data_IF_777541874608
#
_entry.id   IF_777541874608
#
_cell.length_a   1.000
_cell.length_b   1.000
_cell.length_c   1.000
_cell.angle_alpha   90.00
_cell.angle_beta   90.00
_cell.angle_gamma   90.00
#
_symmetry.space_group_name_H-M   'P 1'
#
loop_
_entity.id
_entity.type
_entity.pdbx_description
1 polymer ?
#
# COMPACT_ATOMS: atom_id res chain seq x y z
N UNK A 1 1.42 -20.58 -11.74
CA UNK A 1 1.17 -21.51 -13.12
C UNK A 1 0.15 -22.07 -12.78
N UNK A 2 -1.16 -21.44 -12.61
CA UNK A 2 -2.58 -22.41 -12.66
C UNK A 2 -2.73 -22.27 -13.40
N UNK A 3 -3.29 -23.32 -14.50
CA UNK A 3 -3.69 -22.95 -16.34
C UNK A 3 -5.50 -23.15 -15.73
N UNK A 4 -5.99 -21.83 -16.05
CA UNK A 4 -7.24 -21.56 -15.93
C UNK A 4 -7.17 -22.90 -17.33
N UNK A 5 -8.95 -23.22 -17.14
CA UNK A 5 -9.18 -24.36 -18.27
C UNK A 5 -9.56 -23.77 -19.42
N UNK A 6 -8.63 -23.70 -20.02
CA UNK A 6 -8.88 -23.56 -21.94
C UNK A 6 -10.30 -23.05 -21.93
N UNK A 7 -10.29 -21.98 -22.79
CA UNK A 7 -12.25 -22.15 -23.35
C UNK A 7 -12.71 -23.65 -24.44
N UNK A 8 -12.06 -23.86 -24.94
CA UNK A 8 -12.50 -25.61 -25.28
C UNK A 8 -12.36 -26.49 -24.42
N UNK A 9 -11.50 -26.45 -23.49
CA UNK A 9 -11.63 -27.63 -21.80
C UNK A 9 -13.19 -26.96 -21.63
N UNK A 10 -13.32 -25.93 -20.83
CA UNK A 10 -14.56 -25.41 -20.58
C UNK A 10 -16.24 -25.52 -21.31
N UNK A 11 -15.86 -25.89 -22.75
CA UNK A 11 -16.99 -26.20 -23.62
C UNK A 11 -17.56 -27.67 -23.73
N UNK A 12 -15.91 -28.22 -23.91
CA UNK A 12 -16.22 -29.77 -23.43
C UNK A 12 -16.35 -29.95 -22.22
N UNK A 13 -16.44 -29.47 -21.23
CA UNK A 13 -16.52 -30.12 -19.63
C UNK A 13 -18.44 -29.75 -19.90
N UNK A 14 -18.75 -28.52 -20.08
CA UNK A 14 -20.12 -28.01 -20.51
C UNK A 14 -20.73 -29.17 -21.16
N UNK A 15 -20.56 -29.37 -22.12
CA UNK A 15 -20.87 -30.73 -23.13
C UNK A 15 -20.81 -32.27 -22.54
N UNK A 16 -19.85 -31.91 -21.65
CA UNK A 16 -19.96 -33.41 -21.15
C UNK A 16 -21.01 -33.85 -19.97
N UNK A 17 -21.25 -32.48 -19.17
CA UNK A 17 -21.89 -32.40 -18.17
C UNK A 17 -23.42 -32.07 -18.62
N UNK A 18 -23.66 -31.77 -19.98
CA UNK A 18 -24.81 -31.58 -20.56
C UNK A 18 -25.39 -33.11 -20.84
N UNK A 19 -23.96 -33.92 -21.80
CA UNK A 19 -24.45 -35.51 -22.02
C UNK A 19 -25.08 -36.13 -20.37
N UNK A 20 -24.32 -35.30 -19.25
CA UNK A 20 -25.05 -36.44 -18.51
C UNK A 20 -26.32 -36.06 -17.97
N UNK A 21 -26.66 -34.57 -17.72
CA UNK A 21 -27.91 -34.47 -17.07
C UNK A 21 -28.76 -34.67 -18.85
N UNK A 22 -28.92 -34.43 -20.17
CA UNK A 22 -29.80 -35.08 -21.46
C UNK A 22 -29.58 -35.80 -21.34
N UNK A 23 -29.69 -37.27 -21.03
CA UNK A 23 -30.05 -38.57 -21.27
C UNK A 23 -30.36 -38.61 -22.70
N UNK A 24 -30.52 -39.27 -24.02
CA UNK A 24 -30.64 -39.49 -25.32
C UNK A 24 -32.10 -40.04 -24.91
N UNK A 25 -32.81 -39.94 -25.54
CA UNK A 25 -34.08 -40.93 -25.49
C UNK A 25 -34.50 -41.99 -26.50
N UNK A 26 -34.33 -42.98 -25.58
CA UNK A 26 -34.48 -44.35 -25.90
C UNK A 26 -35.88 -44.35 -25.99
N UNK A 27 -36.70 -44.24 -26.80
CA UNK A 27 -38.42 -44.45 -26.88
C UNK A 27 -38.83 -45.51 -28.05
N UNK A 28 -37.67 -46.18 -28.81
CA UNK A 28 -38.07 -47.42 -29.75
C UNK A 28 -38.44 -48.73 -28.69
N UNK A 29 -39.88 -49.08 -29.55
CA UNK A 29 -40.84 -50.31 -28.89
C UNK A 29 -41.42 -49.59 -27.83
N UNK A 30 -41.82 -48.42 -27.47
CA UNK A 30 -42.45 -48.08 -26.21
C UNK A 30 -44.06 -48.03 -26.86
N UNK A 31 -45.45 -48.28 -26.08
CA UNK A 31 -46.53 -48.68 -25.65
C UNK A 31 -47.28 -47.77 -26.12
N UNK A 32 -47.82 -46.93 -26.14
CA UNK A 32 -49.08 -45.79 -25.61
C UNK A 32 -48.76 -45.47 -23.92
N UNK A 33 -48.89 -45.93 -23.01
CA UNK A 33 -48.93 -45.84 -21.73
C UNK A 33 -47.36 -45.38 -21.01
N UNK A 34 -46.74 -46.05 -21.81
CA UNK A 34 -45.04 -46.04 -21.58
C UNK A 34 -44.66 -44.31 -21.87
N UNK A 35 -45.13 -44.37 -23.12
CA UNK A 35 -44.79 -42.71 -23.70
C UNK A 35 -45.52 -41.75 -22.99
N UNK A 36 -46.81 -41.88 -22.31
CA UNK A 36 -47.39 -40.95 -21.85
C UNK A 36 -46.41 -40.60 -20.27
N UNK A 37 -46.25 -41.80 -19.58
CA UNK A 37 -45.78 -41.88 -18.21
C UNK A 37 -44.16 -41.50 -18.37
N UNK A 38 -43.48 -41.65 -20.24
CA UNK A 38 -42.20 -41.05 -20.08
C UNK A 38 -42.23 -38.88 -20.69
N UNK A 39 -43.61 -38.88 -21.11
CA UNK A 39 -44.23 -37.41 -21.04
C UNK A 39 -44.04 -36.87 -19.94
N UNK A 40 -45.07 -37.39 -18.63
CA UNK A 40 -44.94 -36.84 -17.77
C UNK A 40 -43.89 -36.64 -17.16
N UNK A 41 -42.87 -37.32 -17.15
CA UNK A 41 -41.38 -37.79 -16.41
C UNK A 41 -40.66 -36.62 -17.08
N UNK A 42 -40.69 -36.02 -17.98
CA UNK A 42 -39.95 -35.12 -18.90
C UNK A 42 -40.52 -33.67 -18.73
N UNK A 43 -42.12 -33.58 -18.51
CA UNK A 43 -42.56 -32.17 -18.51
C UNK A 43 -42.09 -31.81 -16.52
N UNK A 44 -42.34 -32.58 -15.38
CA UNK A 44 -42.10 -32.68 -14.21
C UNK A 44 -40.25 -32.47 -13.98
N UNK A 45 -39.63 -32.96 -15.01
CA UNK A 45 -38.24 -32.40 -14.73
C UNK A 45 -37.66 -31.51 -15.36
N UNK A 46 -38.38 -30.96 -16.49
CA UNK A 46 -38.22 -29.44 -17.28
C UNK A 46 -38.93 -28.50 -16.67
N UNK A 47 -39.94 -28.41 -15.55
CA UNK A 47 -40.39 -27.98 -14.76
C UNK A 47 -39.25 -27.20 -12.89
N UNK A 48 -38.98 -28.73 -12.68
CA UNK A 48 -37.88 -28.19 -11.51
C UNK A 48 -36.64 -27.53 -12.37
N UNK A 49 -36.49 -27.98 -13.51
CA UNK A 49 -34.71 -27.51 -14.44
C UNK A 49 -35.27 -25.88 -14.86
N UNK A 50 -36.48 -25.60 -14.95
CA UNK A 50 -36.47 -23.60 -14.92
C UNK A 50 -36.79 -23.36 -13.77
N UNK A 51 -37.26 -23.62 -12.61
CA UNK A 51 -36.81 -22.90 -11.28
C UNK A 51 -35.43 -23.20 -10.91
N UNK A 52 -34.70 -24.53 -11.23
CA UNK A 52 -33.28 -24.06 -10.58
C UNK A 52 -32.71 -22.94 -11.81
N UNK A 53 -33.08 -22.69 -12.60
CA UNK A 53 -32.39 -21.71 -13.63
C UNK A 53 -33.08 -20.48 -13.32
N UNK A 54 -34.26 -20.29 -12.81
CA UNK A 54 -34.48 -18.64 -12.01
C UNK A 54 -33.48 -18.35 -11.05
N UNK A 55 -33.77 -19.39 -9.92
CA UNK A 55 -32.63 -19.60 -8.59
C UNK A 55 -31.46 -19.14 -8.89
N UNK A 56 -31.06 -19.63 -10.14
CA UNK A 56 -29.40 -19.52 -10.77
C UNK A 56 -29.33 -17.81 -11.20
N UNK A 57 -30.37 -17.50 -12.07
CA UNK A 57 -30.14 -16.41 -12.40
C UNK A 57 -30.41 -15.13 -11.47
N UNK A 58 -31.25 -15.33 -10.45
CA UNK A 58 -31.46 -14.21 -9.30
C UNK A 58 -29.54 -14.05 -8.89
N UNK A 59 -29.41 -15.34 -8.34
CA UNK A 59 -28.31 -15.42 -7.27
C UNK A 59 -26.75 -14.49 -8.36
N UNK A 60 -27.17 -14.90 -9.57
CA UNK A 60 -25.71 -14.15 -10.79
C UNK A 60 -26.00 -12.92 -10.91
N UNK A 61 -27.42 -12.26 -10.78
CA UNK A 61 -27.72 -10.74 -10.65
C UNK A 61 -27.72 -10.08 -9.45
N UNK A 62 -27.40 -11.00 -7.98
CA UNK A 62 -27.15 -10.61 -7.11
C UNK A 62 -25.51 -10.28 -7.25
N UNK A 63 -24.25 -11.43 -7.29
CA UNK A 63 -23.55 -10.91 -7.35
C UNK A 63 -22.69 -10.20 -8.65
N UNK A 64 -23.75 -9.80 -9.56
CA UNK A 64 -22.80 -8.65 -10.46
C UNK A 64 -23.45 -7.87 -10.10
N UNK A 65 -24.32 -7.44 -9.08
CA UNK A 65 -24.81 -6.01 -8.24
C UNK A 65 -23.60 -5.52 -7.27
N UNK A 66 -23.36 -7.11 -6.35
CA UNK A 66 -22.05 -6.76 -5.42
C UNK A 66 -20.95 -6.13 -6.04
N UNK A 67 -20.35 -7.05 -6.87
CA UNK A 67 -19.25 -6.77 -7.55
C UNK A 67 -18.99 -5.06 -8.53
N UNK A 68 -20.37 -5.39 -8.56
CA UNK A 68 -20.49 -3.54 -9.49
C UNK A 68 -20.36 -2.50 -8.43
N UNK A 69 -20.83 -2.73 -7.05
CA UNK A 69 -20.68 -1.67 -6.18
C UNK A 69 -19.23 -1.99 -5.63
N UNK A 70 -18.53 -3.13 -5.19
CA UNK A 70 -17.41 -3.29 -4.95
C UNK A 70 -15.96 -1.98 -6.13
N UNK A 71 -16.65 -2.66 -7.55
CA UNK A 71 -15.48 -2.12 -8.31
C UNK A 71 -15.78 -0.46 -8.12
N UNK A 72 -17.30 0.27 -7.96
CA UNK A 72 -17.22 1.53 -7.36
C UNK A 72 -16.55 1.74 -6.95
N UNK A 73 -17.03 1.22 -5.37
CA UNK A 73 -16.08 1.83 -4.81
C UNK A 73 -14.58 2.08 -3.76
N UNK A 74 -13.85 0.74 -4.96
CA UNK A 74 -12.84 0.79 -5.43
C UNK A 74 -11.94 2.06 -5.89
N UNK A 75 -13.01 2.49 -6.58
CA UNK A 75 -12.60 3.13 -7.57
C UNK A 75 -12.48 4.89 -6.88
N UNK A 76 -13.65 4.89 -6.06
CA UNK A 76 -13.64 5.88 -5.48
C UNK A 76 -12.79 5.88 -3.99
N UNK A 77 -11.76 5.22 -3.35
CA UNK A 77 -10.88 4.64 -2.88
C UNK A 77 -9.40 5.12 -3.51
N UNK A 78 -9.58 5.06 -4.91
CA UNK A 78 -8.67 5.45 -5.78
C UNK A 78 -8.49 6.82 -5.87
N UNK A 79 -9.23 7.30 -6.56
CA UNK A 79 -9.62 9.30 -6.30
C UNK A 79 -9.41 9.08 -5.50
N UNK A 80 -9.53 9.30 -4.27
CA UNK A 80 -9.25 10.05 -2.84
C UNK A 80 -7.84 9.72 -2.62
N UNK A 81 -7.33 8.68 -2.65
CA UNK A 81 -5.78 8.57 -2.74
C UNK A 81 -4.73 9.07 -3.89
N UNK A 82 -5.58 9.24 -4.67
CA UNK A 82 -5.03 10.45 -6.75
C UNK A 82 -5.04 11.75 -5.31
N UNK A 83 -6.20 11.92 -5.23
CA UNK A 83 -6.32 13.47 -4.64
C UNK A 83 -5.72 14.22 -3.64
N UNK A 84 -5.19 13.27 -2.43
CA UNK A 84 -4.41 12.88 -1.40
C UNK A 84 -3.14 13.64 -1.47
N UNK A 85 -2.46 12.06 -2.84
CA UNK A 85 -1.11 12.80 -3.00
C UNK A 85 -0.95 13.51 -4.73
N UNK A 86 -2.08 14.99 -4.67
CA UNK A 86 -2.03 15.58 -5.62
C UNK A 86 -2.04 15.99 -6.95
N UNK A 87 -2.46 14.27 -7.14
CA UNK A 87 -2.84 13.51 -8.37
C UNK A 87 -3.95 13.98 -9.27
N UNK A 88 -4.19 13.51 -10.66
CA UNK A 88 -5.24 13.74 -11.14
C UNK A 88 -6.87 12.55 -10.34
N UNK A 89 -7.96 13.20 -10.02
CA UNK A 89 -8.60 11.95 -9.92
C UNK A 89 -8.53 10.66 -10.53
N UNK A 90 -8.39 10.65 -11.99
CA UNK A 90 -8.47 9.67 -13.02
C UNK A 90 -7.10 9.08 -12.83
N UNK A 91 -5.79 9.37 -12.46
CA UNK A 91 -4.32 8.96 -12.68
C UNK A 91 -4.38 7.93 -11.78
N UNK A 92 -5.11 7.69 -10.92
CA UNK A 92 -4.78 6.07 -10.61
C UNK A 92 -5.46 5.03 -10.88
N UNK A 93 -6.61 5.12 -11.77
CA UNK A 93 -7.59 4.50 -11.83
C UNK A 93 -7.74 3.66 -13.36
N UNK A 94 -6.60 3.93 -14.19
CA UNK A 94 -6.24 3.59 -15.31
C UNK A 94 -5.16 2.18 -15.24
N UNK A 95 -4.74 1.33 -16.50
CA UNK A 95 -4.53 0.37 -16.49
C UNK A 95 -2.66 0.58 -16.24
N UNK A 96 -2.13 1.97 -16.10
CA UNK A 96 -0.84 1.95 -15.98
C UNK A 96 -0.48 2.79 -14.98
N UNK A 97 0.53 2.71 -14.21
CA UNK A 97 0.63 3.69 -12.61
C UNK A 97 0.57 4.97 -13.84
N UNK A 98 0.67 5.83 -12.40
CA UNK A 98 -0.03 7.66 -13.15
C UNK A 98 1.42 7.98 -13.72
N UNK A 99 1.55 8.87 -14.45
CA UNK A 99 2.98 9.23 -14.93
C UNK A 99 3.48 10.58 -13.88
N UNK A 100 4.96 10.30 -13.50
CA UNK A 100 5.66 11.06 -12.58
C UNK A 100 5.60 12.29 -13.30
N UNK A 101 5.28 13.54 -12.80
CA UNK A 101 5.79 14.87 -13.13
C UNK A 101 8.04 15.20 -12.73
N UNK A 102 8.37 15.24 -13.46
CA UNK A 102 9.49 15.16 -13.32
C UNK A 102 10.55 16.65 -13.34
N UNK A 103 9.39 17.84 -13.74
CA UNK A 103 9.14 19.10 -13.61
C UNK A 103 7.81 19.37 -13.54
N UNK A 104 7.91 20.93 -12.56
CA UNK A 104 6.77 21.69 -12.23
C UNK A 104 6.30 22.14 -13.61
N UNK A 105 5.02 22.48 -13.83
CA UNK A 105 4.02 23.37 -13.90
C UNK A 105 4.80 24.95 -13.98
N UNK A 106 5.23 25.16 -12.67
CA UNK A 106 5.87 26.79 -12.74
C UNK A 106 7.08 26.24 -13.20
N UNK A 107 7.57 25.11 -13.68
CA UNK A 107 8.90 25.55 -13.88
C UNK A 107 9.59 26.60 -14.79
N UNK A 108 10.05 28.10 -14.82
CA UNK A 108 10.23 28.77 -15.92
C UNK A 108 11.12 28.56 -16.66
N UNK A 109 12.38 27.97 -16.38
CA UNK A 109 13.34 27.04 -17.26
C UNK A 109 13.90 25.68 -16.87
N UNK A 110 13.95 25.30 -18.59
CA UNK A 110 13.85 23.95 -18.97
C UNK A 110 15.05 23.44 -18.33
N UNK A 111 15.02 22.69 -17.60
CA UNK A 111 15.87 21.38 -16.47
C UNK A 111 16.75 20.70 -17.83
N UNK A 112 18.32 21.30 -17.84
CA UNK A 112 19.36 20.84 -18.82
C UNK A 112 19.84 19.25 -18.38
N UNK A 113 19.39 19.06 -16.95
CA UNK A 113 19.96 17.85 -16.44
C UNK A 113 19.40 16.61 -17.55
N UNK A 114 20.42 15.48 -17.83
CA UNK A 114 20.10 14.30 -18.71
C UNK A 114 18.66 13.67 -17.77
N UNK A 115 17.93 12.66 -18.22
CA UNK A 115 16.49 11.55 -17.78
C UNK A 115 17.35 11.03 -16.45
N UNK A 116 18.71 10.44 -16.40
CA UNK A 116 19.04 9.95 -15.37
C UNK A 116 19.34 10.08 -14.66
N UNK A 117 20.09 11.47 -14.63
CA UNK A 117 20.33 12.45 -13.43
C UNK A 117 19.42 13.00 -12.83
N UNK A 118 17.67 13.32 -13.41
CA UNK A 118 16.82 14.02 -13.58
C UNK A 118 16.31 12.69 -12.32
N UNK A 119 16.42 11.30 -12.71
CA UNK A 119 16.03 10.34 -12.34
C UNK A 119 16.24 10.22 -11.06
N UNK A 120 17.91 10.00 -10.48
CA UNK A 120 18.42 10.03 -9.74
C UNK A 120 18.07 11.02 -8.37
N UNK A 121 17.90 12.40 -8.94
CA UNK A 121 17.81 13.45 -8.12
C UNK A 121 16.38 13.23 -7.24
N UNK A 122 15.06 12.53 -8.33
CA UNK A 122 13.95 12.35 -7.68
C UNK A 122 13.58 11.42 -6.80
N UNK A 123 14.96 10.34 -7.27
CA UNK A 123 14.91 8.61 -6.38
C UNK A 123 16.09 9.44 -4.66
N UNK A 124 15.71 10.32 -4.27
CA UNK A 124 16.20 10.70 -2.73
C UNK A 124 17.43 11.47 -2.87
N UNK A 125 18.13 11.53 -4.28
CA UNK A 125 18.81 12.53 -4.31
C UNK A 125 18.72 14.40 -4.29
N UNK A 126 17.64 14.72 -4.34
CA UNK A 126 17.44 15.81 -3.66
C UNK A 126 17.95 16.25 -2.27
N UNK A 127 17.09 14.82 -1.56
CA UNK A 127 17.43 15.14 0.41
C UNK A 127 18.90 15.10 0.54
N UNK A 128 19.71 14.14 -0.04
CA UNK A 128 21.44 13.89 -0.35
C UNK A 128 21.53 15.89 -0.11
N UNK A 129 21.48 16.30 -1.20
CA UNK A 129 21.53 17.83 -1.60
C UNK A 129 21.04 18.48 -0.30
N UNK A 130 20.18 18.38 -0.36
CA UNK A 130 19.90 19.01 1.26
C UNK A 130 20.92 18.91 2.15
N UNK A 131 21.25 17.45 2.51
CA UNK A 131 21.40 17.24 3.80
C UNK A 131 23.18 18.01 3.53
N UNK A 132 23.55 17.76 2.50
CA UNK A 132 24.77 18.55 2.19
C UNK A 132 25.10 19.80 2.54
N UNK A 133 23.91 20.62 1.91
CA UNK A 133 23.75 21.89 2.05
C UNK A 133 23.91 22.18 3.48
N UNK A 134 23.15 21.73 4.39
CA UNK A 134 22.51 21.66 5.50
C UNK A 134 23.89 21.41 6.50
N UNK A 135 25.16 20.16 6.59
CA UNK A 135 26.21 20.15 6.83
C UNK A 135 26.70 21.04 6.80
N UNK A 136 27.11 21.81 5.47
CA UNK A 136 28.08 23.07 4.78
C UNK A 136 27.90 24.29 5.75
N UNK A 137 26.44 24.15 5.88
CA UNK A 137 26.30 25.78 6.95
C UNK A 137 26.49 25.34 8.22
N UNK A 138 26.47 24.23 8.18
CA UNK A 138 26.82 23.43 9.78
C UNK A 138 28.25 23.70 10.15
N UNK A 139 28.91 23.01 9.58
CA UNK A 139 30.06 23.04 9.43
C UNK A 139 30.78 25.11 9.93
N UNK A 140 30.07 25.69 8.35
CA UNK A 140 30.77 27.25 8.59
C UNK A 140 30.40 27.74 9.36
N UNK A 141 29.27 27.93 10.42
CA UNK A 141 28.84 28.02 11.34
C UNK A 141 29.59 27.31 12.45
N UNK A 142 30.05 26.55 12.79
CA UNK A 142 30.67 25.86 13.49
C UNK A 142 31.89 26.78 13.62
N UNK A 143 32.68 26.79 12.82
CA UNK A 143 34.08 27.24 12.19
C UNK A 143 34.01 28.92 12.97
N UNK A 144 33.05 29.50 12.47
CA UNK A 144 32.38 31.01 13.06
C UNK A 144 32.52 30.65 14.58
N UNK A 145 32.02 29.59 15.10
CA UNK A 145 31.49 29.61 16.70
C UNK A 145 33.59 29.55 17.22
N UNK A 146 33.83 28.68 16.60
CA UNK A 146 35.05 28.10 17.38
C UNK A 146 36.33 29.16 17.53
N UNK A 147 36.04 30.01 16.13
CA UNK A 147 36.80 31.05 15.89
C UNK A 147 36.52 32.74 16.38
N UNK A 148 35.67 32.61 17.09
CA UNK A 148 35.18 33.54 18.09
C UNK A 148 36.44 33.47 18.85
N UNK A 149 36.06 35.40 19.47
CA UNK A 149 36.98 35.57 20.72
C UNK A 149 36.74 35.25 21.62
N UNK A 150 36.62 34.07 22.48
CA UNK A 150 36.13 33.58 23.63
C UNK A 150 36.33 34.80 24.19
N UNK A 151 35.16 35.28 24.58
CA UNK A 151 35.38 36.57 25.87
C UNK A 151 35.68 35.36 27.42
N UNK A 152 36.37 35.74 27.92
CA UNK A 152 36.47 35.50 29.25
C UNK A 152 35.78 35.87 29.97
N UNK A 153 34.84 35.71 30.72
CA UNK A 153 33.91 35.75 31.37
C UNK A 153 34.42 36.60 32.58
N UNK A 154 33.60 37.70 32.55
CA UNK A 154 34.44 38.56 33.55
C UNK A 154 34.39 37.68 35.02
N UNK A 155 36.17 38.03 35.42
CA UNK A 155 36.30 36.93 36.86
C UNK A 155 35.42 37.60 37.87
N UNK A 156 34.25 37.04 38.38
CA UNK A 156 33.71 37.51 39.30
C UNK A 156 34.27 37.29 40.49
N UNK A 157 35.07 38.89 41.13
CA UNK A 157 35.29 39.32 42.24
C UNK A 157 34.59 39.55 42.91
N UNK A 158 33.95 38.06 43.33
CA UNK A 158 33.03 37.91 44.74
C UNK A 158 32.60 36.76 45.58
N UNK A 159 33.27 36.40 46.78
CA UNK A 159 33.37 35.60 47.81
C UNK A 159 32.03 34.73 47.18
N UNK A 160 31.75 33.82 46.68
CA UNK A 160 30.68 32.61 46.33
C UNK A 160 29.95 33.06 47.96
N UNK A 161 29.17 33.57 47.90
CA UNK A 161 28.55 33.79 49.33
C UNK A 161 28.26 32.54 50.73
N UNK A 162 28.64 32.85 51.31
CA UNK A 162 28.87 31.66 52.40
C UNK A 162 30.60 31.25 52.54
N UNK A 163 31.41 31.32 51.42
CA UNK A 163 32.98 31.57 52.13
C UNK A 163 33.49 32.36 53.46
N UNK A 164 33.72 31.76 54.21
CA UNK A 164 35.04 32.28 55.25
C UNK A 164 36.19 32.45 55.08
N UNK A 165 37.04 33.46 55.20
CA UNK A 165 38.13 33.41 55.05
C UNK A 165 38.71 32.43 56.13
N UNK A 166 40.24 31.79 55.80
CA UNK A 166 40.67 30.94 56.50
C UNK A 166 40.54 29.31 56.17
N UNK A 167 40.13 28.85 54.97
CA UNK A 167 40.69 27.01 54.80
C UNK A 167 41.48 27.24 53.84
N UNK A 168 42.43 25.61 53.86
CA UNK A 168 43.65 25.57 53.10
C UNK A 168 43.17 25.62 51.47
N UNK A 169 43.88 26.25 50.37
CA UNK A 169 43.76 25.39 48.96
C UNK A 169 44.24 24.52 49.28
N UNK A 170 43.66 23.27 48.73
CA UNK A 170 43.90 21.81 48.20
C UNK A 170 42.97 21.59 47.41
N UNK A 171 42.96 20.46 46.18
CA UNK A 171 44.33 20.80 45.16
C UNK A 171 43.60 20.86 44.26
N UNK A 172 44.40 21.05 43.13
CA UNK A 172 44.30 21.49 42.05
C UNK A 172 44.07 19.76 40.87
N UNK A 173 43.33 19.22 40.92
CA UNK A 173 43.36 18.37 40.16
C UNK A 173 42.01 16.91 40.94
N UNK A 174 40.78 17.04 40.82
CA UNK A 174 39.73 15.57 40.43
C UNK A 174 38.51 16.29 40.83
N UNK A 175 37.89 16.20 39.32
CA UNK A 175 36.45 15.70 39.00
C UNK A 175 36.15 15.97 37.58
N UNK A 176 37.04 14.69 36.77
CA UNK A 176 35.99 13.30 36.86
C UNK A 176 34.94 13.43 37.40
N UNK A 177 33.81 14.23 37.43
CA UNK A 177 32.44 13.29 38.40
C UNK A 177 31.79 13.78 36.97
N UNK A 178 30.82 13.01 36.55
CA UNK A 178 29.42 12.58 35.95
C UNK A 178 28.41 13.97 36.27
N UNK A 179 27.92 14.97 35.33
CA UNK A 179 26.66 14.91 35.06
C UNK A 179 26.25 15.25 33.07
N UNK A 180 26.11 13.53 32.65
CA UNK A 180 25.76 12.77 32.70
C UNK A 180 24.34 12.74 33.25
N UNK A 181 22.88 12.39 32.50
CA UNK A 181 22.03 12.28 33.05
C UNK A 181 21.27 14.04 33.69
N UNK A 182 20.21 14.47 32.65
CA UNK A 182 18.96 15.30 33.15
C UNK A 182 18.57 16.08 31.56
N UNK A 183 19.09 15.47 30.10
CA UNK A 183 18.05 15.70 28.90
C UNK A 183 17.82 14.08 28.34
N UNK A 184 17.11 13.01 28.83
CA UNK A 184 16.53 12.10 28.39
C UNK A 184 14.82 12.16 27.85
N UNK A 185 14.80 13.52 27.87
CA UNK A 185 12.45 13.33 28.12
C UNK A 185 12.49 13.68 26.18
N UNK A 186 13.96 14.04 25.42
CA UNK A 186 13.24 14.10 23.93
C UNK A 186 14.22 13.47 23.02
N UNK A 187 14.45 12.27 23.54
CA UNK A 187 15.21 11.54 22.56
C UNK A 187 14.05 10.14 22.35
N UNK A 188 13.66 9.89 23.88
CA UNK A 188 12.41 8.75 23.70
C UNK A 188 11.52 8.91 23.11
N UNK A 189 10.78 10.60 23.19
CA UNK A 189 9.79 10.53 22.64
C UNK A 189 9.72 10.63 20.37
N UNK A 190 11.09 10.63 20.20
CA UNK A 190 11.85 10.88 18.77
C UNK A 190 11.68 9.09 18.18
N UNK A 191 12.58 8.17 19.36
CA UNK A 191 12.54 6.97 18.80
C UNK A 191 11.18 6.54 18.75
N UNK A 192 9.88 6.51 19.67
CA UNK A 192 8.78 6.35 19.93
C UNK A 192 8.07 6.57 18.87
N UNK A 193 7.80 7.85 18.02
CA UNK A 193 7.41 8.37 16.69
C UNK A 193 8.26 7.77 15.86
N UNK A 194 9.73 7.30 15.72
CA UNK A 194 9.91 6.42 14.47
C UNK A 194 10.13 4.99 14.43
N UNK A 195 9.51 4.37 15.53
CA UNK A 195 8.80 3.09 15.69
C UNK A 195 7.53 3.11 15.73
N UNK A 196 6.54 3.97 15.96
CA UNK A 196 5.32 4.40 15.19
C UNK A 196 5.35 4.45 13.67
N UNK A 197 5.96 4.76 12.83
CA UNK A 197 6.30 5.43 12.08
C UNK A 197 6.72 3.92 10.82
N UNK A 198 7.14 3.19 11.38
CA UNK A 198 7.83 1.95 10.71
C UNK A 198 6.79 1.16 11.25
N UNK A 199 6.27 0.88 12.10
CA UNK A 199 4.91 -0.22 12.50
C UNK A 199 3.98 0.15 11.55
N UNK A 200 3.81 1.10 11.58
CA UNK A 200 2.65 2.13 10.42
C UNK A 200 2.64 1.62 9.11
N UNK A 201 4.41 1.59 8.56
CA UNK A 201 4.60 1.26 7.27
C UNK A 201 4.82 -0.07 7.18
N UNK A 202 4.84 -0.80 7.93
CA UNK A 202 5.05 -2.54 7.78
C UNK A 202 3.43 -2.91 7.52
N UNK A 203 2.48 -2.35 8.74
CA UNK A 203 1.11 -2.45 8.85
C UNK A 203 0.40 -2.30 7.16
N UNK A 204 1.21 -0.98 6.65
CA UNK A 204 0.47 -1.02 5.53
C UNK A 204 0.99 -1.79 4.06
N UNK A 205 2.41 -2.22 4.43
CA UNK A 205 2.91 -3.08 3.36
C UNK A 205 2.32 -4.91 3.67
N UNK A 206 1.67 -4.67 4.49
CA UNK A 206 1.05 -6.72 5.11
C UNK A 206 -0.08 -5.60 4.59
N UNK A 207 -0.86 -4.78 4.03
CA UNK A 207 -2.17 -5.16 4.04
C UNK A 207 -2.02 -4.93 2.34
N UNK A 208 -1.37 -4.15 1.48
CA UNK A 208 -0.70 -3.89 0.31
C UNK A 208 -0.40 -5.21 -0.34
N UNK A 209 0.32 -6.43 0.59
CA UNK A 209 0.44 -7.86 0.31
C UNK A 209 -0.81 -8.40 0.32
N UNK A 210 -1.74 -8.25 0.98
CA UNK A 210 -2.83 -9.42 1.70
C UNK A 210 -3.68 -8.74 0.22
N UNK A 211 -4.12 -7.33 0.07
CA UNK A 211 -4.56 -7.08 -1.06
C UNK A 211 -3.96 -7.03 -2.21
N UNK A 212 -2.77 -7.36 -3.10
CA UNK A 212 -2.45 -8.12 -3.59
C UNK A 212 -2.48 -9.77 -4.17
N UNK A 213 -2.10 -10.67 -2.92
CA UNK A 213 -2.43 -11.58 -2.80
C UNK A 213 -4.27 -12.08 -2.78
N UNK A 214 -4.97 -11.52 -2.64
CA UNK A 214 -6.80 -11.35 -2.68
C UNK A 214 -6.93 -10.84 -4.64
N UNK A 215 -6.60 -10.09 -4.96
CA UNK A 215 -6.10 -9.89 -6.37
C UNK A 215 -5.55 -10.86 -7.27
N UNK A 216 -4.72 -11.90 -6.78
CA UNK A 216 -3.88 -12.58 -7.76
C UNK A 216 -5.23 -13.54 -7.47
N UNK A 217 -5.71 -13.94 -6.12
CA UNK A 217 -6.99 -14.73 -5.99
C UNK A 217 -7.84 -14.60 -6.95
N UNK A 218 -8.38 -13.61 -7.16
CA UNK A 218 -9.64 -12.86 -7.87
C UNK A 218 -9.30 -13.02 -9.41
N UNK A 219 -8.18 -12.42 -9.73
CA UNK A 219 -7.70 -12.84 -10.95
C UNK A 219 -7.08 -14.41 -11.53
N UNK A 220 -7.23 -15.09 -10.55
CA UNK A 220 -7.22 -16.56 -10.76
C UNK A 220 -8.72 -17.28 -10.60
N UNK A 221 -9.42 -16.36 -10.02
CA UNK A 221 -10.86 -16.79 -10.24
C UNK A 221 -11.76 -16.21 -11.33
N UNK A 222 -11.54 -15.11 -11.60
CA UNK A 222 -11.78 -14.34 -12.84
C UNK A 222 -11.13 -15.07 -14.55
N UNK A 223 -9.89 -15.17 -14.42
CA UNK A 223 -9.38 -16.60 -14.78
C UNK A 223 -10.22 -17.67 -14.98
N UNK A 224 -10.65 -18.13 -14.41
CA UNK A 224 -11.32 -19.84 -14.05
C UNK A 224 -12.41 -19.37 -14.51
N UNK A 225 -13.01 -18.43 -14.41
CA UNK A 225 -14.44 -17.89 -15.50
C UNK A 225 -14.22 -18.00 -16.67
N UNK A 226 -13.34 -17.11 -17.14
CA UNK A 226 -13.37 -17.01 -18.79
C UNK A 226 -12.41 -17.91 -19.48
N UNK A 227 -11.83 -18.79 -18.85
CA UNK A 227 -11.52 -20.01 -19.48
C UNK A 227 -12.32 -20.98 -19.73
#
# INVERSE_FOLDING_TARGET
>A
MERNKTKEQLEEEKKISLSFRIKPLAIEGFNDSKLREKAQELWELIVKLETEKYDLEERQKRQDYDLKELKERQKQQLRHKALKKGLDPEALTGKYPPKIQVASKYERRVDTRSYDDKKKLFEGGWEEIGKEVNEKIWNEKKDQYVGRQKSKLPKWFGERPGKKSGEPETPEGEEDAKADEDIIEDEEEVEEEVVEEEEEEEEEEEEEEEEEEEEEEEEEEEEEEEE
#
